data_IF_271566445086
#
_entry.id   IF_271566445086
#
_cell.length_a   1.000
_cell.length_b   1.000
_cell.length_c   1.000
_cell.angle_alpha   90.00
_cell.angle_beta   90.00
_cell.angle_gamma   90.00
#
_symmetry.space_group_name_H-M   'P 1'
#
loop_
_entity.id
_entity.type
_entity.pdbx_description
1 polymer ?
#
# COMPACT_ATOMS: atom_id res chain seq x y z
N UNK A 1 -4.08 41.07 2.00
CA UNK A 1 -3.86 40.09 1.06
C UNK A 1 -2.57 39.59 1.29
N UNK A 2 -2.26 38.88 2.46
CA UNK A 2 -0.85 38.04 2.71
C UNK A 2 -0.95 36.76 2.00
N UNK A 3 0.00 36.60 1.21
CA UNK A 3 0.43 35.42 0.64
C UNK A 3 1.15 34.40 1.39
N UNK A 4 0.59 33.46 2.00
CA UNK A 4 1.48 32.67 2.81
C UNK A 4 1.98 31.49 2.04
N UNK A 5 3.44 32.22 1.73
CA UNK A 5 4.88 31.07 1.50
C UNK A 5 4.24 30.24 2.17
N UNK A 6 4.01 28.54 1.26
CA UNK A 6 4.43 27.06 1.45
C UNK A 6 6.04 26.97 1.53
N UNK A 7 6.35 26.87 2.72
CA UNK A 7 8.34 26.01 2.32
C UNK A 7 7.99 24.67 1.74
N UNK A 8 8.60 24.80 0.31
CA UNK A 8 9.33 23.85 -0.34
C UNK A 8 10.08 23.02 0.49
N UNK A 9 9.45 21.95 1.41
CA UNK A 9 10.32 20.39 0.92
C UNK A 9 10.31 20.18 -0.38
N UNK A 10 11.40 20.11 -1.33
CA UNK A 10 11.55 19.27 -2.27
C UNK A 10 11.44 18.02 -2.06
N UNK A 11 10.00 17.27 -2.25
CA UNK A 11 9.55 16.03 -2.31
C UNK A 11 9.73 16.11 -3.46
N UNK A 12 10.43 14.77 -4.01
CA UNK A 12 9.77 14.58 -5.53
C UNK A 12 8.64 14.30 -6.05
N UNK A 13 8.00 15.35 -6.59
CA UNK A 13 6.90 15.16 -7.27
C UNK A 13 6.21 14.14 -8.36
N UNK A 14 5.93 13.06 -7.48
CA UNK A 14 6.06 12.64 -8.49
C UNK A 14 4.78 12.83 -9.47
N UNK A 15 5.30 13.04 -11.16
CA UNK A 15 4.05 13.68 -11.29
C UNK A 15 2.91 12.84 -11.59
N UNK A 16 1.48 13.77 -11.57
CA UNK A 16 0.52 14.19 -11.42
C UNK A 16 -0.13 12.44 -12.35
N UNK A 17 -0.94 11.61 -11.86
CA UNK A 17 -1.21 9.90 -12.92
C UNK A 17 -2.68 10.52 -13.20
N UNK A 18 -2.53 10.03 -14.29
CA UNK A 18 -3.96 10.75 -15.11
C UNK A 18 -5.31 9.25 -14.57
N UNK A 19 -6.57 9.53 -14.47
CA UNK A 19 -7.42 8.55 -14.42
C UNK A 19 -7.40 7.38 -15.26
N UNK A 20 -7.17 6.59 -14.43
CA UNK A 20 -7.28 5.03 -15.14
C UNK A 20 -7.86 4.38 -16.42
N UNK A 21 -8.88 5.26 -15.70
CA UNK A 21 -10.21 4.59 -16.76
C UNK A 21 -11.67 5.83 -16.50
N UNK A 22 -12.29 5.27 -17.81
CA UNK A 22 -13.33 6.36 -17.82
C UNK A 22 -14.09 5.81 -16.85
N UNK A 23 -14.41 4.89 -16.06
CA UNK A 23 -15.50 4.73 -15.18
C UNK A 23 -14.98 5.43 -13.52
N UNK A 24 -13.56 5.31 -13.41
CA UNK A 24 -13.26 6.32 -12.31
C UNK A 24 -13.76 8.04 -12.65
N UNK A 25 -12.97 8.03 -13.89
CA UNK A 25 -13.53 9.68 -14.26
C UNK A 25 -14.85 10.13 -13.95
N UNK A 26 -16.13 9.35 -14.68
CA UNK A 26 -17.36 9.21 -14.29
C UNK A 26 -17.85 10.02 -13.14
N UNK A 27 -17.10 9.03 -12.15
CA UNK A 27 -17.10 9.10 -10.47
C UNK A 27 -16.76 10.31 -10.02
N UNK A 28 -15.05 10.65 -10.36
CA UNK A 28 -14.71 12.20 -9.92
C UNK A 28 -15.23 12.81 -10.30
N UNK A 29 -15.67 12.98 -12.31
CA UNK A 29 -16.16 14.45 -12.88
C UNK A 29 -16.90 14.87 -11.66
N UNK A 30 -18.43 13.89 -11.71
CA UNK A 30 -19.93 14.08 -10.90
C UNK A 30 -19.38 15.49 -9.68
N UNK A 31 -18.15 14.79 -9.02
CA UNK A 31 -18.20 15.66 -7.36
C UNK A 31 -16.92 16.36 -7.75
N UNK A 32 -15.60 15.99 -8.63
CA UNK A 32 -14.70 16.80 -8.35
C UNK A 32 -14.46 17.67 -9.30
N UNK A 33 -14.96 17.47 -10.46
CA UNK A 33 -14.54 18.07 -11.83
C UNK A 33 -14.93 19.85 -11.98
N UNK A 34 -16.50 20.34 -11.28
CA UNK A 34 -16.31 21.31 -10.61
C UNK A 34 -15.57 22.62 -10.16
N UNK A 35 -15.18 21.48 -8.36
CA UNK A 35 -14.08 22.05 -7.66
C UNK A 35 -12.81 22.37 -8.70
N UNK A 36 -12.61 21.76 -9.70
CA UNK A 36 -11.34 21.55 -10.28
C UNK A 36 -11.34 23.04 -11.37
N UNK A 37 -12.80 22.88 -11.74
CA UNK A 37 -13.28 23.80 -13.30
C UNK A 37 -13.27 25.52 -12.34
N UNK A 38 -13.14 25.52 -10.88
CA UNK A 38 -14.08 26.45 -10.14
C UNK A 38 -15.50 26.92 -10.37
N UNK A 39 -16.18 25.85 -10.55
CA UNK A 39 -17.64 26.05 -10.83
C UNK A 39 -18.31 25.58 -9.05
N UNK A 40 -17.66 25.15 -8.10
CA UNK A 40 -18.34 24.84 -7.14
C UNK A 40 -17.36 24.98 -6.26
N UNK A 41 -17.71 26.58 -4.67
CA UNK A 41 -16.88 26.54 -3.99
C UNK A 41 -17.02 25.28 -2.36
N UNK A 42 -16.30 24.20 -2.45
CA UNK A 42 -16.23 23.39 -1.81
C UNK A 42 -15.34 22.81 -1.35
N UNK A 43 -14.89 21.31 -0.51
CA UNK A 43 -14.25 20.55 -0.24
C UNK A 43 -14.17 19.54 -1.48
N UNK A 44 -12.88 18.90 -1.65
CA UNK A 44 -12.79 17.92 -1.97
C UNK A 44 -13.56 16.45 -1.76
N UNK A 45 -14.38 15.72 -2.69
CA UNK A 45 -14.47 14.23 -2.22
C UNK A 45 -13.07 13.44 -2.58
N UNK A 46 -13.06 13.14 -3.57
CA UNK A 46 -11.78 12.03 -4.38
C UNK A 46 -10.43 12.78 -3.76
N UNK A 47 -10.28 14.06 -4.26
CA UNK A 47 -8.89 14.58 -4.17
C UNK A 47 -9.15 15.69 -5.68
N UNK A 48 -7.79 16.39 -5.74
CA UNK A 48 -7.58 16.97 -7.39
C UNK A 48 -7.35 16.71 -8.36
N UNK A 49 -6.51 15.12 -7.96
CA UNK A 49 -6.19 14.10 -9.09
C UNK A 49 -5.90 13.09 -8.29
N UNK A 50 -5.28 11.52 -9.31
CA UNK A 50 -4.66 10.21 -8.79
C UNK A 50 -3.45 10.74 -8.06
N UNK A 51 -3.25 10.05 -6.39
CA UNK A 51 -1.55 9.99 -6.38
C UNK A 51 -0.87 8.39 -6.50
N UNK A 52 -1.48 7.44 -6.79
CA UNK A 52 -1.16 6.16 -8.26
C UNK A 52 -1.89 6.44 -9.15
N UNK A 53 -0.75 5.45 -10.06
CA UNK A 53 -1.18 5.04 -11.48
C UNK A 53 -2.54 3.98 -11.34
N UNK A 54 -3.10 3.19 -12.32
CA UNK A 54 -3.81 2.32 -12.18
C UNK A 54 -3.31 0.83 -11.53
N UNK A 55 -3.93 0.21 -10.94
CA UNK A 55 -3.10 -0.49 -9.66
C UNK A 55 -3.69 -1.86 -10.20
N UNK A 56 -2.98 -3.19 -10.21
CA UNK A 56 -4.06 -4.52 -10.34
C UNK A 56 -3.67 -5.12 -9.13
N UNK A 57 -4.49 -4.59 -7.91
CA UNK A 57 -4.09 -5.32 -6.65
C UNK A 57 -4.58 -7.03 -6.58
N UNK A 58 -4.18 -7.80 -5.27
CA UNK A 58 -5.02 -9.04 -5.60
C UNK A 58 -6.03 -8.88 -4.69
N UNK A 59 -7.34 -9.80 -5.36
CA UNK A 59 -8.79 -10.08 -4.73
C UNK A 59 -9.41 -10.68 -5.41
N UNK A 60 -9.54 -12.29 -4.21
CA UNK A 60 -9.96 -13.48 -4.46
C UNK A 60 -10.94 -13.68 -5.77
N UNK A 61 -12.13 -13.20 -5.01
CA UNK A 61 -13.41 -12.73 -5.92
C UNK A 61 -13.21 -11.80 -7.63
N UNK A 62 -12.19 -11.23 -7.57
CA UNK A 62 -11.85 -10.45 -8.52
C UNK A 62 -11.70 -10.63 -10.11
N UNK A 63 -12.31 -9.98 -10.89
CA UNK A 63 -11.70 -10.28 -12.67
C UNK A 63 -11.25 -9.13 -12.90
N UNK A 64 -9.84 -8.61 -13.40
CA UNK A 64 -9.69 -8.32 -13.91
C UNK A 64 -8.42 -7.92 -15.23
N UNK A 65 -8.49 -7.05 -15.77
CA UNK A 65 -7.85 -7.21 -17.15
C UNK A 65 -7.07 -8.33 -17.67
N UNK A 66 -8.66 -9.45 -17.63
CA UNK A 66 -8.85 -10.70 -18.08
C UNK A 66 -7.90 -11.85 -17.04
N UNK A 67 -7.63 -11.22 -16.01
CA UNK A 67 -6.96 -12.18 -14.95
C UNK A 67 -8.32 -12.21 -13.57
N UNK A 68 -8.44 -13.27 -13.27
CA UNK A 68 -8.96 -13.77 -12.26
C UNK A 68 -7.88 -13.82 -10.94
N UNK A 69 -8.89 -13.00 -9.86
CA UNK A 69 -8.12 -13.00 -8.49
C UNK A 69 -7.31 -11.72 -8.18
N UNK A 70 -8.11 -10.76 -9.46
CA UNK A 70 -7.51 -9.54 -9.17
C UNK A 70 -8.25 -8.55 -9.28
N UNK A 71 -8.20 -7.34 -8.80
CA UNK A 71 -8.87 -5.85 -9.02
C UNK A 71 -8.31 -4.51 -9.45
N UNK A 72 -8.83 -3.71 -10.29
CA UNK A 72 -8.44 -2.93 -10.86
C UNK A 72 -8.48 -1.82 -9.62
N UNK A 73 -7.93 -0.80 -9.04
CA UNK A 73 -7.71 0.50 -8.03
C UNK A 73 -7.16 1.66 -8.74
N UNK A 74 -7.32 2.96 -8.37
CA UNK A 74 -6.14 3.76 -8.14
C UNK A 74 -6.89 4.52 -6.93
N UNK A 75 -5.91 5.03 -6.32
CA UNK A 75 -5.48 5.53 -4.85
C UNK A 75 -5.98 7.32 -5.09
N UNK A 76 -6.62 8.45 -4.97
CA UNK A 76 -6.90 9.69 -4.32
C UNK A 76 -6.55 10.10 -3.16
N UNK A 77 -5.99 11.28 -2.68
CA UNK A 77 -5.87 11.79 -0.84
C UNK A 77 -7.21 11.18 -0.40
N UNK A 78 -8.58 11.11 -0.22
CA UNK A 78 -9.63 10.92 0.50
C UNK A 78 -9.66 9.54 0.35
N UNK A 79 -9.38 8.71 -0.68
CA UNK A 79 -10.14 7.51 -1.08
C UNK A 79 -9.36 6.79 -1.82
N UNK A 80 -10.01 5.39 -2.07
CA UNK A 80 -9.36 4.28 -3.17
C UNK A 80 -10.51 3.59 -4.03
N UNK A 81 -10.83 4.20 -5.26
CA UNK A 81 -12.02 3.88 -6.35
C UNK A 81 -11.73 2.17 -6.68
N UNK A 82 -12.18 0.80 -6.74
CA UNK A 82 -12.36 -0.04 -7.58
C UNK A 82 -13.08 -0.23 -8.24
N UNK A 83 -12.71 -1.30 -9.16
CA UNK A 83 -13.26 -1.97 -9.87
C UNK A 83 -12.99 -3.39 -9.41
N UNK A 84 -14.18 -4.30 -8.88
CA UNK A 84 -13.80 -5.79 -8.36
C UNK A 84 -14.04 -6.87 -9.78
N UNK A 85 -15.29 -6.39 -10.51
CA UNK A 85 -15.36 -7.18 -11.57
C UNK A 85 -15.75 -6.53 -12.68
N UNK A 86 -14.68 -6.38 -13.54
CA UNK A 86 -14.38 -5.61 -15.00
C UNK A 86 -15.41 -6.11 -16.12
N UNK A 87 -15.95 -7.29 -15.92
CA UNK A 87 -17.07 -7.83 -16.74
C UNK A 87 -18.47 -7.84 -16.13
N UNK A 88 -18.76 -6.99 -14.82
CA UNK A 88 -19.94 -6.84 -14.93
C UNK A 88 -20.60 -5.77 -15.31
N UNK A 89 -21.71 -5.54 -14.96
CA UNK A 89 -22.91 -4.60 -15.07
C UNK A 89 -22.12 -3.07 -15.09
N UNK A 90 -22.53 -2.16 -16.06
CA UNK A 90 -22.01 -0.48 -15.89
C UNK A 90 -22.61 0.03 -15.94
N UNK A 91 -24.07 -0.26 -15.64
CA UNK A 91 -24.73 0.75 -15.83
C UNK A 91 -25.34 0.76 -13.94
N UNK A 92 -24.70 -0.26 -13.05
CA UNK A 92 -25.07 -0.33 -11.69
C UNK A 92 -23.94 0.70 -11.00
N UNK A 93 -24.78 1.20 -10.73
CA UNK A 93 -24.20 2.44 -9.28
C UNK A 93 -23.01 2.05 -8.25
N UNK A 94 -23.40 0.70 -8.47
CA UNK A 94 -22.26 0.14 -7.40
C UNK A 94 -20.45 -0.72 -8.10
N UNK A 95 -20.82 -0.20 -9.94
CA UNK A 95 -19.70 -0.63 -10.61
C UNK A 95 -18.46 -0.24 -9.94
N UNK A 96 -18.33 0.94 -9.61
CA UNK A 96 -17.10 1.49 -9.22
C UNK A 96 -17.83 1.88 -7.51
N UNK A 97 -16.79 1.03 -7.00
CA UNK A 97 -16.83 1.45 -5.39
C UNK A 97 -15.71 1.60 -5.05
N UNK A 98 -16.02 2.21 -3.29
CA UNK A 98 -14.67 2.84 -2.86
C UNK A 98 -14.74 1.81 -1.33
N UNK A 99 -13.28 1.88 -1.46
CA UNK A 99 -12.45 0.82 -1.10
C UNK A 99 -12.55 0.97 1.01
N UNK A 100 -13.01 -0.07 1.55
CA UNK A 100 -13.31 -0.28 3.28
C UNK A 100 -11.94 0.60 3.98
N UNK A 101 -11.38 1.36 3.35
CA UNK A 101 -9.82 1.76 3.54
C UNK A 101 -10.04 2.21 5.53
N UNK A 102 -10.53 3.18 5.69
CA UNK A 102 -10.81 3.28 6.78
C UNK A 102 -11.42 2.32 8.26
N UNK A 103 -12.19 1.25 7.29
CA UNK A 103 -11.83 0.03 8.55
C UNK A 103 -10.99 -0.54 8.44
N UNK A 104 -10.73 -0.70 7.34
CA UNK A 104 -9.05 -1.92 7.09
C UNK A 104 -7.79 -1.12 8.40
N UNK A 105 -7.65 0.30 8.05
CA UNK A 105 -6.66 1.16 8.75
C UNK A 105 -6.91 1.00 10.60
N UNK A 106 -8.50 1.15 10.81
CA UNK A 106 -8.59 1.17 12.09
C UNK A 106 -8.51 -0.71 12.26
N UNK A 107 -8.74 -1.47 11.93
CA UNK A 107 -8.69 -3.22 12.34
C UNK A 107 -7.56 -3.54 12.17
N UNK A 108 -6.39 -3.19 11.50
CA UNK A 108 -5.43 -3.53 10.81
C UNK A 108 -5.76 -4.96 9.58
N UNK A 109 -7.29 -5.18 9.52
CA UNK A 109 -7.46 -6.30 8.52
C UNK A 109 -7.63 -5.67 7.20
N UNK A 110 -6.55 -6.08 6.11
CA UNK A 110 -6.34 -5.66 4.77
C UNK A 110 -7.33 -6.63 4.23
N UNK A 111 -8.62 -6.03 3.39
CA UNK A 111 -9.47 -7.06 2.77
C UNK A 111 -8.60 -7.67 1.30
N UNK A 112 -8.72 -8.84 0.94
CA UNK A 112 -7.97 -9.64 0.09
C UNK A 112 -9.55 -10.38 -0.64
N UNK A 113 -10.68 -10.38 -0.63
CA UNK A 113 -11.24 -11.16 -0.91
C UNK A 113 -13.21 -10.66 -0.22
N UNK A 114 -14.09 -10.72 -0.70
CA UNK A 114 -15.50 -10.67 0.04
C UNK A 114 -15.11 -11.54 1.61
N UNK A 115 -14.89 -12.59 1.58
CA UNK A 115 -15.03 -13.40 2.85
C UNK A 115 -13.36 -13.54 3.39
N UNK A 116 -12.75 -12.48 3.23
CA UNK A 116 -11.11 -13.34 3.50
C UNK A 116 -10.56 -11.74 3.42
N UNK A 117 -9.31 -11.47 4.82
CA UNK A 117 -8.35 -10.34 5.45
C UNK A 117 -7.42 -11.09 5.49
N UNK A 118 -6.36 -10.44 5.57
CA UNK A 118 -4.46 -10.52 6.42
C UNK A 118 -4.81 -9.71 7.55
N UNK A 119 -4.35 -9.62 8.36
CA UNK A 119 -4.10 -9.13 10.14
C UNK A 119 -2.84 -8.73 9.78
N UNK A 120 -2.57 -6.92 10.16
CA UNK A 120 -1.26 -6.49 9.96
C UNK A 120 -1.42 -5.65 11.34
N UNK A 121 -2.33 -5.57 12.30
CA UNK A 121 -2.76 -5.01 13.00
C UNK A 121 -2.96 -3.21 13.12
N UNK A 122 -3.68 -2.62 13.90
CA UNK A 122 -4.52 -1.18 13.71
C UNK A 122 -3.03 0.15 13.31
N UNK A 123 -3.53 0.82 12.41
CA UNK A 123 -2.23 1.67 11.91
C UNK A 123 -2.21 2.45 12.73
N UNK A 124 -0.68 3.19 12.99
CA UNK A 124 -0.39 3.98 13.71
C UNK A 124 0.03 5.60 13.36
N UNK A 125 -1.25 5.68 12.39
CA UNK A 125 -1.33 6.98 11.27
C UNK A 125 -2.65 7.79 12.17
N UNK A 126 -2.26 9.00 12.31
CA UNK A 126 -2.83 10.39 12.72
C UNK A 126 -4.12 10.20 11.45
N UNK A 127 -5.58 10.42 12.17
CA UNK A 127 -6.68 10.24 11.44
C UNK A 127 -6.68 11.60 11.05
N UNK A 128 -6.74 13.00 11.55
CA UNK A 128 -6.64 14.22 11.13
C UNK A 128 -5.06 15.08 11.81
N UNK A 129 -5.35 16.52 11.15
CA UNK A 129 -3.88 17.29 11.43
C UNK A 129 -2.62 16.56 10.76
N UNK A 130 -1.46 17.54 11.59
CA UNK A 130 -0.28 17.09 10.56
C UNK A 130 0.26 15.97 11.27
N UNK A 131 1.06 15.05 10.41
CA UNK A 131 1.96 13.88 9.96
C UNK A 131 2.39 13.30 11.50
N UNK A 132 2.82 14.65 11.97
CA UNK A 132 4.27 14.30 12.99
C UNK A 132 3.48 15.24 14.48
N UNK A 133 2.46 15.20 14.19
CA UNK A 133 1.51 15.48 15.60
C UNK A 133 1.20 14.34 16.47
N UNK A 134 2.25 14.38 18.00
CA UNK A 134 2.44 13.02 18.58
C UNK A 134 0.79 12.83 19.93
N UNK A 135 -0.08 13.93 19.64
CA UNK A 135 -1.15 14.46 20.41
C UNK A 135 -2.25 14.21 19.86
N UNK A 136 -2.37 13.89 18.38
CA UNK A 136 -4.16 13.85 18.07
C UNK A 136 -4.16 12.32 17.87
N UNK A 137 -5.32 11.58 17.53
CA UNK A 137 -5.68 10.39 17.32
C UNK A 137 -5.12 9.79 15.86
N UNK A 138 -5.00 8.37 16.48
CA UNK A 138 -4.76 7.58 15.11
C UNK A 138 -6.03 6.43 14.54
N UNK A 139 -6.16 6.08 13.63
CA UNK A 139 -6.90 4.40 13.31
C UNK A 139 -6.57 4.19 14.67
N UNK A 140 -5.34 3.58 15.23
CA UNK A 140 -5.18 2.47 16.38
C UNK A 140 -6.45 3.13 17.46
N UNK A 141 -6.63 4.79 17.41
CA UNK A 141 -7.29 5.33 18.98
C UNK A 141 -8.65 4.84 18.47
N UNK A 142 -9.25 4.42 16.87
CA UNK A 142 -10.16 4.85 16.79
C UNK A 142 -10.74 3.16 17.10
N UNK A 143 -9.95 2.20 17.14
CA UNK A 143 -10.29 1.27 16.75
C UNK A 143 -10.59 0.40 18.82
N UNK A 144 -9.86 1.33 19.51
CA UNK A 144 -10.47 1.17 21.04
C UNK A 144 -12.24 1.55 21.52
N UNK A 145 -12.24 2.30 20.57
CA UNK A 145 -13.52 3.00 20.61
C UNK A 145 -14.77 2.03 19.62
N UNK A 146 -14.22 1.26 18.93
CA UNK A 146 -15.60 1.11 17.97
C UNK A 146 -16.57 0.09 18.43
N UNK A 147 -16.58 -0.20 19.77
CA UNK A 147 -17.85 -0.69 20.65
C UNK A 147 -18.23 -0.06 21.80
N UNK A 148 -17.58 0.92 21.69
CA UNK A 148 -18.38 2.27 22.90
C UNK A 148 -20.21 2.50 22.55
N UNK A 149 -20.61 2.58 23.44
CA UNK A 149 -22.05 2.64 23.36
C UNK A 149 -22.36 3.39 22.75
N UNK A 150 -23.37 3.34 21.45
CA UNK A 150 -24.08 4.64 20.93
C UNK A 150 -24.59 5.73 21.34
N UNK A 151 -24.28 6.86 21.34
CA UNK A 151 -24.88 7.63 21.99
C UNK A 151 -26.61 8.12 21.22
N UNK A 152 -27.63 8.44 22.43
CA UNK A 152 -29.33 8.31 21.74
C UNK A 152 -29.40 9.64 20.54
N UNK A 153 -30.19 9.50 19.91
CA UNK A 153 -30.40 10.51 18.59
C UNK A 153 -31.00 11.60 19.03
N UNK A 154 -30.53 13.29 19.05
CA UNK A 154 -30.27 14.33 19.51
C UNK A 154 -29.91 14.62 20.65
N UNK A 155 -28.87 13.56 20.58
CA UNK A 155 -27.73 14.15 21.95
C UNK A 155 -26.70 15.62 21.52
N UNK A 156 -26.16 16.14 22.11
CA UNK A 156 -25.05 17.19 21.97
C UNK A 156 -23.92 16.57 22.25
N UNK A 157 -23.48 16.50 21.04
CA UNK A 157 -21.92 15.56 21.36
C UNK A 157 -20.80 16.51 21.79
N UNK A 158 -20.63 15.66 22.55
CA UNK A 158 -19.25 16.38 23.80
C UNK A 158 -18.33 15.32 24.19
N UNK A 159 -18.14 14.08 23.93
CA UNK A 159 -17.44 13.00 23.85
C UNK A 159 -16.12 13.59 23.32
N UNK A 160 -14.91 13.15 24.04
CA UNK A 160 -13.13 13.63 23.10
C UNK A 160 -12.62 12.55 23.18
N UNK A 161 -12.09 12.39 22.49
CA UNK A 161 -10.88 11.04 21.92
C UNK A 161 -9.57 11.37 22.37
N UNK A 162 -8.97 11.30 23.17
CA UNK A 162 -7.13 10.81 22.86
C UNK A 162 -6.58 9.89 22.23
N UNK A 163 -5.25 10.30 21.85
CA UNK A 163 -4.13 9.52 21.44
C UNK A 163 -4.46 7.80 21.63
N UNK A 164 -4.73 7.65 22.87
CA UNK A 164 -4.81 6.11 23.55
C UNK A 164 -5.91 5.66 23.19
N UNK A 165 -7.11 6.51 22.74
CA UNK A 165 -8.55 5.91 22.61
C UNK A 165 -9.08 5.69 23.78
N UNK A 166 -8.50 6.65 24.63
CA UNK A 166 -9.70 7.22 25.92
C UNK A 166 -10.79 8.22 25.55
N UNK A 167 -11.65 7.55 25.91
CA UNK A 167 -12.85 8.58 25.61
C UNK A 167 -13.13 9.21 27.17
N UNK A 168 -13.28 11.08 26.96
CA UNK A 168 -13.70 11.64 28.02
C UNK A 168 -15.00 12.52 27.50
N UNK A 169 -15.24 13.51 27.96
CA UNK A 169 -16.22 14.55 27.76
C UNK A 169 -15.76 16.26 28.30
N UNK A 170 -15.66 17.18 27.34
CA UNK A 170 -15.59 18.44 27.41
C UNK A 170 -16.98 19.20 26.79
N UNK A 171 -17.62 20.21 28.27
CA UNK A 171 -19.18 20.17 28.33
C UNK A 171 -18.56 21.66 27.03
N UNK A 172 -17.15 22.10 26.75
CA UNK A 172 -17.08 23.48 25.96
C UNK A 172 -17.74 23.07 24.42
N UNK A 173 -17.46 22.08 23.82
CA UNK A 173 -17.50 21.15 22.40
C UNK A 173 -19.41 21.20 22.72
N UNK A 174 -20.02 21.73 23.67
CA UNK A 174 -21.46 21.87 23.28
C UNK A 174 -21.82 23.25 22.68
N UNK A 175 -21.05 24.11 22.84
CA UNK A 175 -21.18 25.76 22.13
C UNK A 175 -21.36 25.64 20.73
N UNK A 176 -20.46 24.15 20.38
CA UNK A 176 -20.79 24.27 18.63
C UNK A 176 -21.92 23.34 18.18
N UNK A 177 -22.84 22.78 18.99
CA UNK A 177 -24.15 22.38 18.88
C UNK A 177 -24.32 21.27 17.67
N UNK A 178 -23.73 20.18 17.72
CA UNK A 178 -23.39 19.21 17.08
C UNK A 178 -24.06 18.22 18.15
N UNK A 179 -24.95 17.63 16.93
CA UNK A 179 -26.06 16.68 17.78
C UNK A 179 -25.83 15.31 17.04
N UNK A 180 -26.45 14.44 17.59
CA UNK A 180 -26.53 12.82 16.68
C UNK A 180 -27.56 13.10 15.97
N UNK A 181 -28.00 12.59 14.47
CA UNK A 181 -28.56 13.21 14.04
C UNK A 181 -29.61 11.88 13.39
N UNK A 182 -28.95 10.53 13.00
CA UNK A 182 -29.48 9.03 12.39
C UNK A 182 -28.41 7.93 12.93
N UNK A 183 -29.37 7.04 13.25
CA UNK A 183 -29.19 5.66 13.51
C UNK A 183 -29.22 5.14 12.17
N UNK A 184 -28.15 4.33 12.37
CA UNK A 184 -28.25 2.97 11.11
C UNK A 184 -28.52 1.66 11.87
N UNK A 185 -29.32 0.76 11.36
CA UNK A 185 -29.74 -0.45 11.93
C UNK A 185 -28.42 -1.24 12.04
N UNK A 186 -27.63 -1.19 10.60
CA UNK A 186 -26.74 -2.78 10.70
C UNK A 186 -25.55 -2.88 11.63
N UNK A 187 -25.39 -1.20 11.52
CA UNK A 187 -23.85 -0.70 12.55
C UNK A 187 -24.65 -0.50 14.22
N UNK A 188 -25.62 0.24 14.26
CA UNK A 188 -26.49 0.20 15.40
C UNK A 188 -25.76 2.06 16.08
N UNK A 189 -24.70 2.60 15.31
CA UNK A 189 -24.23 3.69 15.52
C UNK A 189 -25.10 5.02 14.76
N UNK A 190 -24.97 5.99 15.56
CA UNK A 190 -25.24 7.45 15.08
C UNK A 190 -24.71 8.26 14.55
N UNK A 191 -25.16 9.05 13.54
CA UNK A 191 -24.20 9.66 12.93
C UNK A 191 -24.07 11.05 13.41
N UNK A 192 -22.99 12.04 13.31
CA UNK A 192 -23.27 13.55 13.80
C UNK A 192 -24.01 14.52 13.05
N UNK A 193 -25.24 15.71 12.86
CA UNK A 193 -25.79 15.91 12.03
C UNK A 193 -25.11 16.88 11.36
N UNK A 194 -23.69 17.73 11.19
CA UNK A 194 -22.75 17.51 10.35
C UNK A 194 -22.19 16.64 9.41
N UNK A 195 -22.15 15.27 9.65
CA UNK A 195 -22.25 14.61 9.07
C UNK A 195 -23.18 13.97 8.01
N UNK A 196 -24.36 13.88 8.89
CA UNK A 196 -25.50 13.05 8.14
C UNK A 196 -25.67 14.58 6.93
N UNK A 197 -25.91 15.77 7.58
CA UNK A 197 -26.28 16.97 6.13
C UNK A 197 -25.42 17.19 5.36
N UNK A 198 -23.99 16.59 5.14
CA UNK A 198 -22.82 16.42 4.15
C UNK A 198 -23.20 15.63 3.09
N UNK A 199 -23.72 14.64 4.03
CA UNK A 199 -23.64 13.01 3.09
C UNK A 199 -25.11 13.18 2.26
N UNK A 200 -25.99 13.93 2.64
CA UNK A 200 -27.25 14.40 1.81
C UNK A 200 -27.32 15.51 1.27
N UNK A 201 -26.09 16.15 1.20
CA UNK A 201 -26.18 17.93 0.87
C UNK A 201 -26.43 17.85 -1.43
N UNK A 202 -26.33 19.00 -1.09
CA UNK A 202 -26.56 19.00 -2.70
C UNK A 202 -25.62 19.90 -3.03
N UNK A 203 -25.12 20.66 -4.15
CA UNK A 203 -24.28 21.88 -4.95
C UNK A 203 -24.31 20.91 -6.17
N UNK A 204 -23.24 21.78 -6.86
CA UNK A 204 -23.38 21.78 -8.38
C UNK A 204 -22.31 20.45 -8.91
N UNK A 205 -22.44 19.42 -9.61
CA UNK A 205 -22.24 18.63 -10.38
C UNK A 205 -22.24 18.45 -11.62
N UNK A 206 -21.61 17.59 -11.91
CA UNK A 206 -21.46 17.54 -13.63
C UNK A 206 -22.31 15.90 -13.78
N UNK A 207 -22.87 16.21 -14.44
CA UNK A 207 -24.15 14.92 -15.02
C UNK A 207 -23.62 14.14 -16.18
N UNK A 208 -22.47 14.98 -16.49
CA UNK A 208 -21.95 14.13 -18.12
C UNK A 208 -22.12 14.90 -19.47
N UNK A 209 -23.04 15.46 -19.06
CA UNK A 209 -22.73 17.00 -20.25
C UNK A 209 -22.58 18.02 -19.60
N UNK A 210 -23.30 18.47 -18.49
CA UNK A 210 -23.13 19.91 -18.17
C UNK A 210 -23.76 20.27 -16.59
N UNK A 211 -23.04 21.26 -15.79
CA UNK A 211 -23.26 21.83 -14.44
C UNK A 211 -24.16 22.13 -14.59
N UNK A 212 -24.54 21.19 -13.04
CA UNK A 212 -26.78 21.42 -12.63
C UNK A 212 -26.33 21.26 -10.95
N UNK A 213 -27.36 21.78 -10.49
CA UNK A 213 -27.32 21.96 -9.08
C UNK A 213 -28.59 19.92 -8.87
N UNK A 214 -27.40 19.48 -7.95
CA UNK A 214 -27.85 18.13 -7.57
C UNK A 214 -27.18 17.66 -6.40
N UNK A 215 -27.63 16.12 -5.88
CA UNK A 215 -27.75 15.69 -4.70
C UNK A 215 -25.93 15.20 -5.13
N UNK A 216 -24.76 15.51 -4.02
CA UNK A 216 -23.51 15.48 -4.12
C UNK A 216 -23.10 13.96 -4.46
N UNK A 217 -24.06 13.11 -3.73
CA UNK A 217 -24.61 11.22 -3.22
C UNK A 217 -25.56 11.20 -3.68
N UNK A 218 -25.75 10.00 -4.85
CA UNK A 218 -26.58 9.66 -4.92
C UNK A 218 -27.67 8.35 -3.62
N UNK A 219 -26.62 8.09 -3.22
CA UNK A 219 -26.78 7.22 -1.84
C UNK A 219 -25.90 7.93 -1.11
N UNK A 220 -26.65 8.46 0.13
CA UNK A 220 -25.73 8.85 1.56
C UNK A 220 -24.46 7.93 1.83
N UNK A 221 -24.37 6.82 1.78
CA UNK A 221 -23.11 5.60 1.80
C UNK A 221 -22.61 5.42 1.24
N UNK A 222 -22.61 6.00 0.19
CA UNK A 222 -21.92 5.79 -1.69
C UNK A 222 -20.07 6.18 -0.93
N UNK A 223 -19.94 6.98 -0.80
CA UNK A 223 -18.51 7.83 -0.08
C UNK A 223 -18.02 7.30 0.85
N UNK A 224 -18.82 7.44 2.06
CA UNK A 224 -18.14 7.16 3.33
C UNK A 224 -18.28 5.28 3.73
N UNK A 225 -19.81 4.73 3.08
CA UNK A 225 -20.13 3.57 3.69
C UNK A 225 -20.86 4.07 4.99
N UNK A 226 -21.31 2.86 6.07
CA UNK A 226 -21.74 3.00 7.11
C UNK A 226 -20.72 3.38 8.20
N UNK A 227 -21.32 3.96 9.69
CA UNK A 227 -20.58 4.41 10.18
C UNK A 227 -20.22 3.29 11.22
N UNK A 228 -19.24 3.43 11.74
CA UNK A 228 -18.12 2.25 12.51
C UNK A 228 -17.85 2.52 13.91
N UNK A 229 -17.91 4.12 14.22
CA UNK A 229 -17.87 4.90 15.47
C UNK A 229 -18.54 5.96 15.40
N UNK A 230 -18.47 6.17 16.97
CA UNK A 230 -19.37 7.23 17.33
C UNK A 230 -19.03 8.69 16.93
N UNK A 231 -19.23 9.50 17.05
CA UNK A 231 -18.31 11.05 17.27
C UNK A 231 -17.81 11.65 17.99
N UNK A 232 -17.10 11.78 18.15
CA UNK A 232 -15.64 12.37 18.96
C UNK A 232 -15.02 13.63 18.84
N UNK A 233 -15.26 14.38 19.93
CA UNK A 233 -13.99 15.85 19.88
C UNK A 233 -12.57 15.13 19.84
N UNK A 234 -11.73 16.09 19.28
CA UNK A 234 -10.41 15.90 19.41
C UNK A 234 -9.72 17.71 19.07
N UNK A 235 -8.40 17.73 19.87
CA UNK A 235 -7.49 18.76 19.25
C UNK A 235 -6.62 18.22 18.52
N UNK A 236 -6.35 18.68 17.45
CA UNK A 236 -4.82 18.20 16.32
C UNK A 236 -4.57 19.55 16.08
N UNK A 237 -3.02 19.19 15.91
CA UNK A 237 -2.14 20.17 14.70
C UNK A 237 -2.41 20.10 13.66
N UNK A 238 -2.88 21.57 13.26
CA UNK A 238 -2.68 22.43 12.00
C UNK A 238 -1.83 22.97 11.21
N UNK A 239 -1.01 23.09 10.59
CA UNK A 239 0.05 23.91 10.39
C UNK A 239 0.52 24.36 11.84
N UNK A 240 0.93 23.47 12.54
CA UNK A 240 1.65 23.73 13.56
C UNK A 240 0.57 24.60 15.18
N UNK A 241 -0.88 24.54 14.52
CA UNK A 241 -1.78 25.45 15.42
C UNK A 241 -2.49 24.17 16.37
N UNK A 242 -3.05 24.51 17.07
CA UNK A 242 -4.66 23.84 17.79
C UNK A 242 -5.60 23.82 17.26
N UNK A 243 -5.98 23.17 16.25
CA UNK A 243 -7.35 22.56 16.09
C UNK A 243 -8.58 21.64 16.74
N UNK A 244 -9.28 22.45 16.89
CA UNK A 244 -10.77 21.58 17.45
C UNK A 244 -11.20 20.71 16.22
N UNK A 245 -11.33 19.63 16.35
CA UNK A 245 -12.21 18.46 15.05
C UNK A 245 -12.82 17.64 15.92
N UNK A 246 -14.07 17.52 15.05
CA UNK A 246 -15.14 16.71 15.39
C UNK A 246 -14.46 15.67 14.38
N UNK A 247 -14.16 14.23 14.91
CA UNK A 247 -13.97 13.05 13.99
C UNK A 247 -14.98 11.59 14.19
N UNK A 248 -15.57 11.19 12.95
CA UNK A 248 -16.17 10.11 12.51
C UNK A 248 -16.10 8.83 11.43
N UNK A 249 -15.41 8.04 12.41
CA UNK A 249 -15.08 6.99 11.55
C UNK A 249 -16.15 6.00 10.80
N UNK A 250 -16.32 6.09 9.32
CA UNK A 250 -17.10 5.01 8.79
C UNK A 250 -16.07 3.99 8.08
N UNK A 251 -16.99 3.03 7.40
CA UNK A 251 -16.10 1.75 6.57
C UNK A 251 -15.16 2.29 6.00
N UNK A 252 -15.64 2.94 5.07
CA UNK A 252 -14.66 3.77 3.72
C UNK A 252 -14.29 4.99 4.18
N UNK A 253 -14.17 5.82 5.06
CA UNK A 253 -13.93 7.32 5.29
C UNK A 253 -13.98 7.55 6.62
N UNK A 254 -12.81 8.67 6.70
CA UNK A 254 -13.56 9.13 8.16
C UNK A 254 -13.76 10.52 7.84
N UNK A 255 -14.56 10.75 8.05
CA UNK A 255 -15.61 12.44 8.42
C UNK A 255 -14.57 13.17 9.38
N UNK A 256 -14.11 14.89 9.03
CA UNK A 256 -13.62 15.63 10.11
C UNK A 256 -14.41 17.23 10.03
N UNK A 257 -15.19 17.23 11.52
CA UNK A 257 -15.78 18.77 10.87
C UNK A 257 -15.36 19.88 12.03
N UNK A 258 -14.92 20.85 11.37
CA UNK A 258 -13.74 21.77 12.30
C UNK A 258 -13.97 23.01 11.83
N UNK A 259 -14.83 23.38 12.67
CA UNK A 259 -15.71 24.89 13.03
C UNK A 259 -15.47 26.13 12.55
N UNK A 260 -13.96 26.29 12.96
CA UNK A 260 -13.67 27.21 12.26
C UNK A 260 -12.94 27.40 10.78
N UNK A 261 -13.36 26.81 10.27
CA UNK A 261 -13.55 26.50 8.77
C UNK A 261 -14.39 27.39 8.38
N UNK A 262 -14.11 27.98 6.61
CA UNK A 262 -14.75 28.64 6.12
C UNK A 262 -16.07 27.51 5.32
N UNK A 263 -17.28 28.20 4.73
CA UNK A 263 -17.84 27.54 5.02
C UNK A 263 -18.08 26.72 3.62
N UNK A 264 -18.53 25.40 3.25
CA UNK A 264 -17.87 24.46 2.44
C UNK A 264 -16.66 23.65 2.50
N UNK A 265 -15.58 23.62 3.77
CA UNK A 265 -15.11 23.29 4.02
C UNK A 265 -14.60 22.90 5.88
N UNK A 266 -15.99 23.23 6.20
CA UNK A 266 -15.99 22.81 7.44
C UNK A 266 -16.36 21.44 7.87
N UNK A 267 -16.86 21.07 6.88
CA UNK A 267 -16.88 19.19 6.82
C UNK A 267 -15.91 18.68 5.79
N UNK A 268 -14.96 17.96 5.88
CA UNK A 268 -14.26 17.42 4.87
C UNK A 268 -13.56 15.58 5.35
N UNK A 269 -13.37 14.81 4.55
CA UNK A 269 -12.43 13.43 4.57
C UNK A 269 -11.47 13.50 4.99
N UNK A 270 -10.93 12.78 5.76
CA UNK A 270 -9.38 12.23 6.29
C UNK A 270 -8.99 12.04 5.09
N UNK A 271 -7.62 12.20 4.50
CA UNK A 271 -6.55 11.96 3.72
C UNK A 271 -6.65 10.07 3.55
N UNK A 272 -7.40 9.24 3.99
CA UNK A 272 -7.46 7.71 3.89
C UNK A 272 -6.84 7.24 3.10
N UNK A 273 -7.11 7.41 1.74
CA UNK A 273 -6.38 7.12 0.27
C UNK A 273 -4.94 7.01 0.57
N UNK A 274 -4.96 8.16 1.29
CA UNK A 274 -3.04 8.58 1.28
C UNK A 274 -2.47 7.61 2.12
N UNK A 275 -3.31 7.92 3.46
CA UNK A 275 -2.89 6.96 4.67
C UNK A 275 -2.94 5.29 4.12
N UNK A 276 -3.59 4.87 3.72
CA UNK A 276 -3.88 3.65 3.14
C UNK A 276 -3.19 2.97 2.49
N UNK A 277 -2.45 3.85 0.66
CA UNK A 277 -1.28 3.74 0.60
C UNK A 277 -0.27 3.62 1.12
N UNK A 278 0.25 4.68 1.81
CA UNK A 278 1.23 4.37 2.80
C UNK A 278 1.32 3.14 3.83
N UNK A 279 -0.04 2.57 4.17
CA UNK A 279 0.40 1.32 5.15
C UNK A 279 0.25 0.47 4.04
N UNK A 280 0.10 0.30 3.11
CA UNK A 280 -0.27 -0.87 2.06
C UNK A 280 1.04 -1.35 1.57
N UNK A 281 1.99 0.12 0.44
CA UNK A 281 2.74 0.36 -0.08
C UNK A 281 4.54 0.70 0.70
N UNK A 282 4.47 1.07 2.20
CA UNK A 282 5.86 1.75 2.35
C UNK A 282 5.99 0.63 3.58
N UNK A 283 7.30 0.59 4.04
CA UNK A 283 7.66 0.45 5.15
C UNK A 283 7.89 1.77 6.05
N UNK A 284 6.98 1.67 7.23
CA UNK A 284 6.76 2.66 7.93
C UNK A 284 7.12 4.13 7.30
N UNK A 285 6.97 4.30 6.29
CA UNK A 285 6.85 5.42 5.47
C UNK A 285 8.35 6.18 4.82
N UNK A 286 9.06 4.64 4.43
CA UNK A 286 10.11 4.16 4.02
C UNK A 286 10.08 3.77 2.49
N UNK A 287 10.70 3.77 1.63
CA UNK A 287 10.70 2.74 0.13
C UNK A 287 10.58 1.18 0.95
N UNK A 288 9.41 0.84 0.40
CA UNK A 288 8.95 -0.44 1.14
C UNK A 288 10.16 -1.58 0.23
N UNK A 289 11.06 -1.26 -1.06
CA UNK A 289 11.52 -2.35 -1.18
C UNK A 289 13.07 -2.03 -0.96
N UNK A 290 14.24 -2.69 -0.57
CA UNK A 290 15.01 -2.05 0.10
C UNK A 290 16.49 -2.99 0.03
N UNK A 291 17.61 -2.84 -0.95
CA UNK A 291 19.21 -3.63 -0.82
C UNK A 291 19.62 -3.41 0.16
N UNK A 292 20.48 -4.68 0.70
CA UNK A 292 21.20 -5.34 1.48
C UNK A 292 22.49 -4.85 0.94
N UNK A 293 23.72 -4.67 1.88
CA UNK A 293 25.32 -4.55 1.39
C UNK A 293 25.80 -5.37 0.22
N UNK A 294 26.05 -4.65 -0.09
CA UNK A 294 26.75 -5.98 -1.86
C UNK A 294 27.95 -6.40 -1.49
N UNK A 295 28.25 -7.26 -1.73
CA UNK A 295 29.36 -8.10 -2.23
C UNK A 295 30.09 -8.08 -3.20
N UNK A 296 31.37 -8.18 -3.74
CA UNK A 296 31.45 -7.74 -5.09
C UNK A 296 32.71 -9.09 -5.16
N UNK A 297 32.69 -9.60 -6.50
CA UNK A 297 33.81 -10.99 -6.66
C UNK A 297 34.34 -10.25 -8.32
N UNK A 298 35.48 -11.04 -8.39
CA UNK A 298 35.37 -10.80 -9.85
C UNK A 298 35.17 -12.19 -10.91
N UNK A 299 34.95 -11.83 -12.08
CA UNK A 299 34.71 -12.98 -12.48
C UNK A 299 36.38 -13.81 -13.53
N UNK A 300 36.05 -14.97 -14.86
CA UNK A 300 37.47 -14.97 -14.77
C UNK A 300 38.12 -14.02 -15.76
N UNK A 301 37.27 -13.26 -16.57
CA UNK A 301 37.67 -11.99 -17.50
C UNK A 301 38.18 -10.63 -16.89
N UNK A 302 37.83 -10.70 -15.27
CA UNK A 302 38.19 -9.91 -14.33
C UNK A 302 37.15 -8.77 -13.51
N UNK A 303 36.00 -9.04 -14.76
CA UNK A 303 34.91 -7.67 -14.21
C UNK A 303 34.14 -8.14 -13.15
N UNK A 304 33.25 -6.97 -12.26
CA UNK A 304 33.07 -6.82 -11.40
C UNK A 304 31.95 -7.98 -11.58
N UNK A 305 31.27 -8.64 -10.54
CA UNK A 305 30.02 -9.49 -10.24
C UNK A 305 29.38 -8.45 -8.97
N UNK A 306 28.13 -8.24 -8.53
CA UNK A 306 28.15 -7.68 -7.31
C UNK A 306 26.59 -8.81 -6.89
N UNK A 307 26.55 -8.82 -5.93
CA UNK A 307 25.68 -9.82 -4.68
C UNK A 307 24.89 -9.51 -4.08
N UNK A 308 23.69 -9.28 -3.63
CA UNK A 308 22.96 -8.66 -1.96
C UNK A 308 21.49 -9.75 -2.06
N UNK A 309 20.62 -9.00 -1.68
CA UNK A 309 19.48 -9.35 -1.45
C UNK A 309 18.28 -7.93 -1.86
N UNK A 310 17.50 -8.36 -2.19
CA UNK A 310 15.99 -7.13 -2.32
C UNK A 310 15.16 -7.66 -0.64
N UNK A 311 15.04 -6.78 0.61
CA UNK A 311 14.04 -7.14 1.15
C UNK A 311 12.91 -6.33 0.96
N UNK A 312 11.84 -6.80 1.25
CA UNK A 312 10.13 -6.08 0.68
C UNK A 312 9.32 -6.09 1.90
N UNK A 313 9.48 -5.24 2.80
CA UNK A 313 9.08 -4.24 3.85
C UNK A 313 7.45 -4.16 3.94
N UNK A 314 6.85 -4.15 2.66
CA UNK A 314 5.61 -3.63 2.26
C UNK A 314 4.64 -4.83 3.32
N UNK A 315 3.42 -4.43 3.09
CA UNK A 315 2.49 -5.44 3.05
C UNK A 315 1.79 -5.79 2.02
N UNK A 316 2.27 -5.55 0.76
CA UNK A 316 1.44 -5.97 -0.51
C UNK A 316 2.82 -6.35 -1.24
N UNK A 317 2.86 -7.35 -2.04
CA UNK A 317 3.62 -8.13 -2.99
C UNK A 317 3.79 -7.00 -3.65
N UNK A 318 5.33 -7.44 -4.63
CA UNK A 318 5.60 -6.34 -5.44
C UNK A 318 6.39 -7.27 -6.59
N UNK A 319 6.12 -7.08 -8.24
CA UNK A 319 6.20 -7.66 -9.56
C UNK A 319 7.48 -6.67 -10.34
N UNK A 320 8.01 -7.26 -11.12
CA UNK A 320 9.21 -6.69 -11.88
C UNK A 320 10.29 -5.57 -11.11
N UNK A 321 10.52 -6.30 -10.68
CA UNK A 321 11.68 -5.63 -9.77
C UNK A 321 12.58 -5.76 -10.02
N UNK A 322 13.07 -4.36 -10.55
CA UNK A 322 14.84 -3.92 -11.67
C UNK A 322 15.33 -3.23 -10.36
N UNK A 323 16.57 -3.48 -10.75
CA UNK A 323 18.00 -3.43 -9.85
C UNK A 323 18.78 -2.64 -11.03
N UNK A 324 19.10 -1.35 -10.09
CA UNK A 324 20.03 -0.84 -11.21
C UNK A 324 20.83 -0.22 -10.10
N UNK A 325 22.12 -0.83 -10.55
CA UNK A 325 23.27 -0.62 -9.86
C UNK A 325 24.66 0.34 -10.14
N UNK A 326 24.76 1.45 -9.78
CA UNK A 326 25.96 2.88 -10.82
C UNK A 326 26.97 2.36 -9.65
N UNK A 327 28.53 2.84 -9.99
CA UNK A 327 29.26 2.56 -9.72
C UNK A 327 30.31 3.98 -9.57
N UNK A 328 30.67 4.31 -8.74
CA UNK A 328 31.50 5.77 -8.27
C UNK A 328 32.76 5.59 -7.74
N UNK A 329 33.74 6.74 -8.95
CA UNK A 329 34.98 6.89 -8.24
C UNK A 329 35.30 7.45 -7.17
N UNK A 330 36.67 7.94 -6.68
CA UNK A 330 36.72 9.03 -5.42
C UNK A 330 36.52 10.05 -5.05
N UNK A 331 36.41 10.47 -6.56
CA UNK A 331 35.91 11.72 -6.47
C UNK A 331 34.01 12.29 -6.76
N UNK A 332 33.31 10.40 -6.79
CA UNK A 332 31.80 10.89 -6.78
C UNK A 332 31.32 11.10 -8.12
N UNK A 333 32.18 10.61 -9.07
CA UNK A 333 31.96 10.83 -10.73
C UNK A 333 31.32 9.58 -11.14
N UNK A 334 30.00 9.18 -11.76
CA UNK A 334 29.66 7.80 -12.05
C UNK A 334 30.30 7.25 -13.33
N UNK A 335 30.76 5.99 -12.96
CA UNK A 335 31.84 5.15 -13.67
C UNK A 335 31.24 4.70 -14.83
N UNK A 336 30.09 3.47 -14.52
CA UNK A 336 29.07 3.22 -15.32
C UNK A 336 27.79 2.51 -14.26
N UNK A 337 26.69 2.03 -15.01
CA UNK A 337 25.65 1.44 -14.45
C UNK A 337 25.19 0.22 -14.78
N UNK A 338 24.53 -0.65 -13.98
CA UNK A 338 24.37 -1.66 -14.79
C UNK A 338 22.91 -2.09 -14.06
N UNK A 339 21.85 -3.08 -14.91
CA UNK A 339 20.81 -2.88 -14.74
C UNK A 339 20.49 -4.98 -14.21
N UNK A 340 19.55 -4.93 -13.63
CA UNK A 340 19.56 -6.48 -13.72
C UNK A 340 17.81 -6.71 -13.10
N UNK A 341 17.60 -7.92 -13.09
CA UNK A 341 15.80 -7.83 -12.36
C UNK A 341 15.89 -8.93 -11.24
N UNK A 342 15.16 -8.85 -10.55
CA UNK A 342 14.86 -10.69 -9.73
C UNK A 342 14.90 -11.75 -10.56
N UNK A 343 15.34 -12.52 -10.17
CA UNK A 343 14.95 -14.23 -11.34
C UNK A 343 13.79 -14.58 -10.62
N UNK A 344 13.00 -13.77 -9.44
CA UNK A 344 11.84 -14.35 -9.22
C UNK A 344 10.48 -13.44 -9.84
N UNK A 345 9.98 -13.36 -10.37
CA UNK A 345 7.96 -13.33 -10.81
C UNK A 345 7.64 -11.78 -9.82
N UNK A 346 8.25 -12.09 -8.54
CA UNK A 346 7.28 -11.30 -7.60
C UNK A 346 7.97 -11.33 -6.14
N UNK A 347 8.13 -10.80 -5.64
CA UNK A 347 8.79 -10.78 -4.24
C UNK A 347 7.39 -10.58 -3.06
N UNK A 348 7.36 -11.27 -2.46
CA UNK A 348 6.19 -11.19 -1.15
C UNK A 348 6.34 -10.79 -0.38
N UNK A 349 5.11 -10.38 0.62
CA UNK A 349 5.61 -9.63 1.93
C UNK A 349 6.40 -10.10 2.87
N UNK A 350 7.28 -9.28 3.71
CA UNK A 350 7.99 -10.01 4.84
C UNK A 350 9.37 -10.65 3.98
N UNK A 351 9.56 -10.68 2.43
CA UNK A 351 10.21 -11.72 1.34
C UNK A 351 11.61 -11.05 1.65
N UNK A 352 12.96 -11.92 1.55
CA UNK A 352 14.09 -11.40 0.93
C UNK A 352 14.23 -12.63 -0.21
N UNK A 353 15.15 -11.72 -1.32
CA UNK A 353 15.70 -12.15 -2.16
C UNK A 353 16.86 -12.10 -2.68
N UNK A 354 17.89 -13.38 -2.71
CA UNK A 354 19.13 -12.89 -3.43
C UNK A 354 18.70 -12.39 -5.03
N UNK A 355 20.01 -11.00 -5.35
CA UNK A 355 20.19 -10.85 -7.12
C UNK A 355 21.67 -11.56 -7.04
N UNK A 356 22.04 -11.26 -8.28
CA UNK A 356 23.12 -11.21 -8.97
C UNK A 356 22.88 -10.32 -10.11
N UNK A 357 24.23 -8.91 -10.59
CA UNK A 357 24.45 -8.43 -11.52
C UNK A 357 25.91 -8.18 -12.21
N UNK A 358 26.24 -8.74 -13.08
CA UNK A 358 27.31 -8.56 -13.73
C UNK A 358 27.38 -7.10 -14.04
N UNK A 359 29.14 -6.63 -13.87
CA UNK A 359 29.04 -5.64 -14.48
C UNK A 359 30.17 -5.58 -15.63
N UNK A 360 30.30 -4.66 -16.69
CA UNK A 360 31.06 -5.46 -17.94
C UNK A 360 32.14 -4.31 -17.81
N UNK A 361 33.02 -4.30 -16.74
CA UNK A 361 33.45 -3.66 -15.68
C UNK A 361 34.68 -4.03 -14.88
N UNK A 362 36.14 -3.71 -15.03
CA UNK A 362 36.94 -5.23 -14.52
C UNK A 362 38.07 -3.75 -13.84
N UNK A 363 37.47 -2.58 -13.56
CA UNK A 363 38.18 -1.58 -12.87
C UNK A 363 38.21 -1.67 -10.88
N UNK A 364 38.32 -0.43 -10.87
CA UNK A 364 38.59 -0.31 -9.24
C UNK A 364 37.20 1.02 -9.05
N UNK A 365 36.60 0.79 -7.92
CA UNK A 365 35.67 1.86 -7.26
C UNK A 365 35.48 2.36 -6.00
N UNK A 366 34.95 3.50 -5.74
CA UNK A 366 35.04 4.23 -4.26
C UNK A 366 34.02 3.53 -3.68
N UNK A 367 32.56 3.84 -4.51
CA UNK A 367 31.20 3.82 -4.15
C UNK A 367 30.47 2.75 -5.09
N UNK A 368 29.05 2.77 -4.23
CA UNK A 368 28.51 2.11 -5.60
C UNK A 368 26.74 2.82 -5.10
N UNK A 369 25.48 3.06 -5.52
CA UNK A 369 24.62 3.13 -5.11
C UNK A 369 23.49 1.97 -5.96
N UNK A 370 22.20 1.82 -5.10
CA UNK A 370 21.28 0.85 -5.98
C UNK A 370 20.29 1.38 -5.64
N UNK A 371 19.62 1.22 -7.11
CA UNK A 371 18.48 1.85 -7.17
C UNK A 371 17.25 0.72 -7.79
N UNK A 372 15.73 0.73 -6.55
CA UNK A 372 14.93 -0.54 -7.10
C UNK A 372 13.52 0.38 -7.67
N UNK A 373 13.28 -0.26 -8.66
CA UNK A 373 12.07 -0.30 -9.42
C UNK A 373 11.62 -1.22 -8.92
N UNK A 374 9.74 -1.37 -8.91
CA UNK A 374 8.83 -2.09 -8.79
C UNK A 374 7.54 -1.67 -9.35
N UNK A 375 6.52 -2.72 -9.29
CA UNK A 375 4.90 -2.09 -9.01
C UNK A 375 4.42 -3.47 -8.47
N UNK A 376 3.11 -2.97 -7.61
CA UNK A 376 2.52 -3.69 -6.91
C UNK A 376 1.96 -5.14 -7.90
N UNK A 377 2.07 -6.74 -6.99
CA UNK A 377 1.97 -7.55 -8.17
C UNK A 377 0.57 -8.14 -8.02
N UNK A 378 -0.38 -8.86 -9.01
CA UNK A 378 -1.02 -9.32 -9.19
C UNK A 378 -1.91 -10.06 -8.12
N UNK A 379 -0.61 -11.03 -7.75
CA UNK A 379 -0.82 -12.09 -7.80
C UNK A 379 -0.15 -12.02 -5.73
N UNK A 380 -0.69 -12.72 -4.79
CA UNK A 380 -0.80 -12.69 -3.33
C UNK A 380 0.96 -13.57 -2.81
N UNK A 381 0.26 -14.55 -3.78
CA UNK A 381 1.60 -15.97 -3.37
C UNK A 381 2.02 -16.25 -4.26
N UNK A 382 3.62 -16.51 -4.34
CA UNK A 382 3.73 -17.56 -5.53
C UNK A 382 2.74 -19.16 -5.10
N UNK A 383 2.76 -20.07 -6.18
CA UNK A 383 2.63 -21.40 -5.84
C UNK A 383 3.22 -22.02 -4.89
N UNK A 384 3.07 -22.56 -4.26
CA UNK A 384 3.95 -23.24 -2.60
C UNK A 384 4.71 -24.55 -3.53
N UNK A 385 5.50 -24.04 -3.65
CA UNK A 385 7.09 -25.13 -3.67
C UNK A 385 7.82 -25.44 -2.48
N UNK A 386 7.30 -26.91 -2.12
CA UNK A 386 8.61 -27.39 -0.86
C UNK A 386 9.48 -27.68 -1.60
N UNK A 387 11.05 -27.04 -0.67
CA UNK A 387 12.37 -28.28 -0.97
C UNK A 387 12.14 -29.12 0.35
N UNK A 388 12.25 -30.62 -0.16
CA UNK A 388 13.00 -31.58 0.54
C UNK A 388 13.93 -32.52 0.33
N UNK A 389 14.47 -33.42 1.49
CA UNK A 389 16.02 -34.14 0.83
C UNK A 389 17.05 -33.15 0.50
N UNK A 390 17.28 -32.25 1.31
CA UNK A 390 18.35 -31.56 1.31
C UNK A 390 20.07 -32.64 1.33
N UNK A 391 20.51 -32.45 0.24
CA UNK A 391 21.73 -32.90 0.75
C UNK A 391 23.36 -31.50 0.26
N UNK A 392 24.17 -31.04 1.20
CA UNK A 392 24.89 -30.02 0.68
C UNK A 392 26.21 -30.24 1.80
N UNK A 393 27.24 -30.86 1.35
CA UNK A 393 28.74 -31.05 1.37
C UNK A 393 29.63 -31.03 0.38
N UNK A 394 31.07 -30.96 1.10
CA UNK A 394 32.20 -30.33 0.45
C UNK A 394 32.06 -31.60 -0.24
N UNK A 395 32.63 -31.71 -1.25
CA UNK A 395 33.12 -33.56 -2.26
C UNK A 395 34.56 -32.81 -2.70
N UNK A 396 35.42 -32.07 -2.28
CA UNK A 396 36.73 -31.82 -2.34
C UNK A 396 36.97 -29.98 -1.33
N UNK A 397 38.56 -30.17 -1.32
CA UNK A 397 38.85 -28.44 -0.95
C UNK A 397 38.31 -27.76 -1.27
N UNK A 398 37.62 -27.63 -3.02
CA UNK A 398 37.55 -26.24 -3.15
C UNK A 398 36.16 -26.54 -3.89
N UNK A 399 35.30 -27.44 -3.89
CA UNK A 399 34.10 -27.91 -4.72
C UNK A 399 32.75 -28.37 -3.47
N UNK A 400 31.62 -27.17 -3.87
CA UNK A 400 31.26 -27.26 -2.26
C UNK A 400 29.49 -27.67 -3.28
N UNK A 401 28.77 -28.68 -2.84
CA UNK A 401 27.64 -29.12 -3.71
C UNK A 401 26.65 -28.89 -3.12
N UNK A 402 25.01 -28.87 -3.47
CA UNK A 402 24.08 -28.41 -2.79
C UNK A 402 23.14 -29.15 -3.89
N UNK A 403 22.55 -30.48 -3.48
CA UNK A 403 21.43 -31.49 -3.83
C UNK A 403 19.76 -30.95 -3.02
N UNK A 404 18.99 -31.10 -3.53
CA UNK A 404 17.15 -31.51 -2.86
C UNK A 404 16.70 -32.15 -4.05
N UNK A 405 15.14 -31.67 -3.33
CA UNK A 405 14.10 -32.37 -4.28
C UNK A 405 13.35 -31.42 -4.12
N UNK A 406 12.45 -30.57 -4.99
CA UNK A 406 11.48 -29.73 -5.01
C UNK A 406 9.80 -30.48 -4.87
N UNK A 407 8.98 -30.37 -4.32
CA UNK A 407 8.02 -30.68 -4.62
C UNK A 407 6.54 -29.71 -4.87
N UNK A 408 5.90 -29.64 -6.00
CA UNK A 408 4.95 -28.71 -5.75
C UNK A 408 3.74 -29.63 -4.94
N UNK A 409 3.36 -28.27 -4.28
CA UNK A 409 1.98 -28.74 -3.14
C UNK A 409 1.25 -27.63 -3.15
N UNK A 410 1.46 -27.00 -4.26
CA UNK A 410 0.34 -26.46 -4.90
C UNK A 410 -0.77 -26.89 -5.63
N UNK A 411 -1.95 -26.39 -5.91
CA UNK A 411 -3.21 -27.11 -6.33
C UNK A 411 -3.13 -27.00 -7.66
N UNK A 412 -2.39 -26.42 -8.15
CA UNK A 412 -1.93 -26.03 -9.51
C UNK A 412 -0.60 -26.18 -9.98
N UNK A 413 -1.04 -26.37 -11.71
CA UNK A 413 -0.25 -26.63 -12.43
C UNK A 413 1.20 -25.41 -12.53
N UNK A 414 2.42 -26.11 -11.84
CA UNK A 414 3.34 -24.44 -11.79
C UNK A 414 4.94 -24.51 -13.12
N UNK A 415 4.77 -23.60 -14.11
CA UNK A 415 5.53 -23.40 -15.07
C UNK A 415 6.67 -22.73 -14.50
N UNK A 416 7.76 -22.51 -15.53
CA UNK A 416 9.08 -22.03 -15.13
C UNK A 416 9.86 -21.66 -14.50
N UNK A 417 9.74 -23.06 -13.49
CA UNK A 417 10.68 -23.31 -12.39
C UNK A 417 12.22 -23.12 -12.42
N UNK A 418 12.45 -22.62 -11.45
CA UNK A 418 14.24 -22.32 -11.17
C UNK A 418 14.38 -22.42 -9.81
N UNK A 419 15.44 -22.49 -9.42
CA UNK A 419 16.16 -22.56 -8.35
C UNK A 419 17.28 -21.07 -7.85
N UNK A 420 17.55 -20.77 -6.83
CA UNK A 420 18.70 -20.33 -6.57
C UNK A 420 19.07 -20.91 -5.29
N UNK A 421 20.55 -21.37 -5.45
CA UNK A 421 21.43 -21.64 -3.90
C UNK A 421 21.96 -20.24 -3.65
N UNK A 422 21.94 -19.49 -2.61
CA UNK A 422 23.07 -18.58 -2.12
C UNK A 422 23.88 -19.12 -1.19
N UNK A 423 24.67 -18.77 -1.17
CA UNK A 423 25.93 -18.90 0.42
C UNK A 423 26.20 -17.27 0.93
N UNK A 424 25.99 -17.21 2.52
CA UNK A 424 26.11 -16.32 2.83
C UNK A 424 27.25 -16.46 4.42
N UNK A 425 28.10 -14.96 4.58
CA UNK A 425 28.81 -14.83 5.10
C UNK A 425 28.37 -14.81 6.94
N UNK A 426 29.18 -14.73 8.02
CA UNK A 426 28.75 -14.49 9.44
C UNK A 426 27.84 -13.21 9.51
N UNK A 427 28.41 -12.24 8.81
CA UNK A 427 27.10 -10.98 8.50
C UNK A 427 26.00 -11.29 7.57
N UNK A 428 25.79 -12.54 7.02
CA UNK A 428 24.52 -12.34 6.39
C UNK A 428 24.58 -11.72 5.40
N UNK A 429 25.68 -11.22 4.17
CA UNK A 429 26.17 -11.31 3.29
C UNK A 429 26.30 -12.02 2.42
N UNK A 430 25.40 -11.94 1.03
CA UNK A 430 25.30 -12.78 0.15
C UNK A 430 27.15 -13.27 -0.58
N UNK A 431 27.30 -13.91 -0.60
CA UNK A 431 29.05 -14.09 -0.65
C UNK A 431 28.86 -14.80 -2.49
N UNK A 432 28.02 -16.09 -2.46
CA UNK A 432 27.90 -16.34 -4.07
C UNK A 432 26.56 -17.12 -3.99
N UNK A 433 26.37 -17.62 -5.65
CA UNK A 433 24.92 -17.43 -5.94
C UNK A 433 25.19 -18.32 -7.08
N UNK A 434 24.04 -19.21 -7.67
CA UNK A 434 23.75 -19.99 -8.13
C UNK A 434 22.34 -19.93 -8.82
N UNK A 435 22.03 -19.67 -10.04
CA UNK A 435 21.19 -19.67 -10.55
C UNK A 435 20.43 -20.54 -11.69
N UNK A 436 19.54 -21.85 -12.01
CA UNK A 436 19.63 -22.58 -12.99
C UNK A 436 17.61 -22.68 -12.75
N UNK A 437 17.63 -23.38 -13.89
CA UNK A 437 16.71 -23.61 -14.47
C UNK A 437 16.19 -24.97 -14.46
N UNK A 438 14.74 -25.20 -13.26
CA UNK A 438 14.64 -26.95 -13.14
C UNK A 438 14.34 -28.16 -14.80
N UNK A 439 14.80 -29.26 -14.39
CA UNK A 439 14.53 -30.49 -15.24
C UNK A 439 13.28 -31.23 -14.78
N UNK A 440 12.51 -31.58 -14.89
CA UNK A 440 11.76 -30.64 -15.81
C UNK A 440 10.85 -29.01 -15.14
N UNK A 441 11.26 -27.73 -16.09
CA UNK A 441 10.63 -26.83 -15.64
C UNK A 441 9.14 -26.37 -15.17
N UNK A 442 8.25 -27.52 -15.28
CA UNK A 442 6.84 -27.63 -14.93
C UNK A 442 6.69 -28.86 -13.87
N UNK A 443 5.57 -28.47 -13.24
CA UNK A 443 5.39 -29.53 -11.92
C UNK A 443 3.61 -29.55 -11.96
N UNK A 444 3.06 -30.61 -12.10
CA UNK A 444 1.85 -30.87 -11.68
C UNK A 444 1.74 -30.60 -10.42
N UNK A 445 0.38 -30.97 -10.03
CA UNK A 445 0.37 -31.10 -8.39
C UNK A 445 0.57 -32.04 -7.84
N UNK A 446 1.73 -32.42 -6.64
CA UNK A 446 2.38 -33.56 -6.80
C UNK A 446 3.62 -34.10 -6.42
N UNK A 447 3.72 -33.48 -8.10
CA UNK A 447 5.20 -34.22 -9.02
C UNK A 447 6.56 -33.51 -7.99
N UNK A 448 7.27 -34.38 -8.31
CA UNK A 448 8.78 -33.89 -7.97
C UNK A 448 9.58 -33.69 -8.97
N UNK A 449 10.79 -32.93 -8.74
CA UNK A 449 12.35 -32.42 -9.41
C UNK A 449 13.35 -32.78 -8.38
N UNK A 450 14.17 -33.63 -9.08
CA UNK A 450 15.52 -33.22 -8.27
C UNK A 450 16.51 -31.87 -8.86
N UNK A 451 17.16 -31.42 -8.37
CA UNK A 451 17.99 -30.41 -8.72
C UNK A 451 19.28 -30.65 -7.89
N UNK A 452 20.34 -30.10 -8.50
CA UNK A 452 21.97 -30.39 -7.95
C UNK A 452 22.70 -28.90 -8.30
N UNK A 453 23.63 -28.23 -7.64
CA UNK A 453 24.30 -26.93 -8.13
C UNK A 453 25.77 -27.16 -7.22
N UNK A 454 26.83 -26.70 -8.03
CA UNK A 454 27.80 -27.08 -7.07
C UNK A 454 28.46 -25.53 -7.25
N UNK A 455 29.36 -25.13 -5.95
CA UNK A 455 30.11 -23.61 -5.95
C UNK A 455 31.59 -24.19 -6.36
N UNK A 456 32.59 -23.54 -6.82
CA UNK A 456 33.71 -24.16 -7.01
C UNK A 456 34.70 -22.75 -6.48
N UNK A 457 35.53 -22.86 -5.95
CA UNK A 457 36.33 -21.68 -4.80
C UNK A 457 35.34 -20.79 -4.38
N UNK A 458 34.18 -21.42 -3.22
CA UNK A 458 33.24 -20.36 -2.78
C UNK A 458 33.90 -19.85 -1.80
N UNK A 459 35.15 -19.91 -1.48
CA UNK A 459 35.23 -18.89 -0.24
C UNK A 459 35.17 -19.24 0.74
N UNK A 460 34.88 -18.40 2.40
CA UNK A 460 34.28 -18.66 3.47
C UNK A 460 33.34 -18.30 3.53
N UNK A 461 32.20 -19.34 3.71
CA UNK A 461 30.78 -18.86 4.11
C UNK A 461 30.46 -19.95 5.33
N UNK A 462 29.26 -19.54 5.89
CA UNK A 462 28.63 -19.93 7.25
C UNK A 462 27.31 -20.48 6.71
N UNK A 463 26.71 -20.00 6.07
CA UNK A 463 25.58 -20.37 5.74
C UNK A 463 25.26 -20.92 4.38
N UNK A 464 23.81 -21.76 3.59
CA UNK A 464 23.66 -21.56 2.38
C UNK A 464 22.07 -21.14 2.53
N UNK A 465 21.07 -20.89 1.48
CA UNK A 465 19.98 -20.57 1.26
C UNK A 465 19.26 -21.44 0.08
N UNK A 466 17.97 -21.57 -0.13
CA UNK A 466 17.84 -22.40 -1.23
C UNK A 466 16.34 -22.03 -1.37
N UNK A 467 16.14 -21.32 -2.76
CA UNK A 467 14.81 -20.61 -3.36
C UNK A 467 14.70 -21.42 -4.33
N UNK A 468 13.34 -21.42 -4.05
CA UNK A 468 12.72 -22.18 -5.66
C UNK A 468 11.54 -20.78 -5.89
N UNK A 469 11.81 -20.86 -7.31
CA UNK A 469 10.49 -19.99 -7.84
C UNK A 469 10.20 -20.45 -9.03
N UNK A 470 9.02 -19.21 -9.52
CA UNK A 470 8.43 -19.10 -10.60
C UNK A 470 7.91 -18.44 -11.52
#
# INVERSE_FOLDING_TARGET
MVLVLLGTVLVASTPASDIGTYAFEQVWWRTDLPVRENQADRTWVWGPEPISPLLLEPYDEGHASGVDGARWVQYFDKTRVEITRSDGDRDDSWFVTNGLLARELITGRMQVGDGRAIEYGPAAINVAGDHNDSTGPTYQSLNVVRDYEPLPNGTVVTQTINRDGSVGHNADFGDYNVETATRTEATSRTIASVFWNFMNSEGTIYDGFDYVDGRLFEDPFFATGLPITEPYWTTVRVSGEPRDVLIQAFERRVLTYTPGNPDGWRVEAANVGRHYHQWRYTDQGDPALSSTDLTARRDLSGNLIFMGEVRNGARAPFAEVEIDLTLFDEAGEEITSSRTYLDSAMIEAGEALPFQIWTEYDGDYASYDVTLRSRPSHRFTRPNITVDAVQADWESTNRYEVSGVARNTSGQTVEYLQYIVALYDDAGRVVDYRWNLMDPISLAPDEEVHFDTFFFDPGRFSEYRIFVLN
#
